data_IF_944640023909
#
_entry.id   IF_944640023909
#
_cell.length_a   1.000
_cell.length_b   1.000
_cell.length_c   1.000
_cell.angle_alpha   90.00
_cell.angle_beta   90.00
_cell.angle_gamma   90.00
#
_symmetry.space_group_name_H-M   'P 1'
#
loop_
_entity.id
_entity.type
_entity.pdbx_description
1 polymer ?
#
# COMPACT_ATOMS: atom_id res chain seq x y z
N UNK A 1 21.31 -23.09 -42.77
CA UNK A 1 21.95 -22.32 -41.97
C UNK A 1 20.86 -21.14 -42.13
N UNK A 2 21.08 -20.40 -43.48
CA UNK A 2 20.20 -19.20 -43.50
C UNK A 2 18.96 -19.10 -43.48
N UNK A 3 18.07 -20.29 -43.96
CA UNK A 3 16.81 -20.43 -43.76
C UNK A 3 15.82 -20.87 -42.20
N UNK A 4 16.92 -21.69 -41.33
CA UNK A 4 16.62 -20.91 -39.73
C UNK A 4 15.91 -20.18 -39.22
N UNK A 5 17.61 -19.42 -39.65
CA UNK A 5 17.21 -17.82 -39.08
C UNK A 5 15.97 -16.58 -39.91
N UNK A 6 15.44 -17.24 -41.23
CA UNK A 6 14.54 -16.48 -41.38
C UNK A 6 13.00 -17.04 -40.79
N UNK A 7 13.30 -18.27 -40.86
CA UNK A 7 12.17 -18.88 -39.97
C UNK A 7 11.85 -18.19 -38.42
N UNK A 8 12.98 -17.95 -37.48
CA UNK A 8 13.15 -18.16 -36.58
C UNK A 8 12.83 -16.05 -36.07
N UNK A 9 12.82 -15.23 -37.20
CA UNK A 9 12.82 -13.71 -37.16
C UNK A 9 11.06 -14.32 -37.65
N UNK A 10 10.71 -14.49 -38.65
CA UNK A 10 9.22 -14.76 -38.84
C UNK A 10 8.64 -14.94 -37.67
N UNK A 11 8.86 -16.28 -36.69
CA UNK A 11 7.64 -16.83 -35.61
C UNK A 11 7.57 -15.83 -34.66
N UNK A 12 9.49 -14.99 -34.37
CA UNK A 12 9.15 -14.01 -33.25
C UNK A 12 8.37 -12.50 -33.32
N UNK A 13 8.29 -12.32 -34.65
CA UNK A 13 7.41 -11.17 -35.22
C UNK A 13 6.04 -11.15 -35.01
N UNK A 14 5.70 -12.81 -35.39
CA UNK A 14 4.16 -13.24 -35.30
C UNK A 14 3.58 -13.43 -33.69
N UNK A 15 4.70 -13.80 -32.88
CA UNK A 15 4.54 -13.57 -31.02
C UNK A 15 4.26 -12.12 -30.79
N UNK A 16 4.61 -11.32 -31.36
CA UNK A 16 4.71 -9.82 -31.16
C UNK A 16 3.28 -9.25 -30.84
N UNK A 17 2.90 -9.59 -32.46
CA UNK A 17 1.53 -9.30 -32.83
C UNK A 17 0.51 -9.94 -31.83
N UNK A 18 1.00 -10.85 -31.36
CA UNK A 18 -0.76 -11.15 -30.13
C UNK A 18 -0.54 -10.55 -29.24
N UNK A 19 0.88 -10.11 -28.62
CA UNK A 19 0.62 -9.07 -27.56
C UNK A 19 -0.18 -7.42 -27.19
N UNK A 20 -0.81 -6.95 -28.61
CA UNK A 20 -1.40 -6.08 -28.77
C UNK A 20 -2.95 -6.35 -28.56
N UNK A 21 -3.72 -6.40 -27.85
CA UNK A 21 -4.43 -6.13 -27.01
C UNK A 21 -4.78 -5.26 -26.32
N UNK A 22 -4.88 -3.85 -26.46
CA UNK A 22 -5.65 -2.97 -25.78
C UNK A 22 -6.98 -2.86 -25.17
N UNK A 23 -7.39 -4.25 -24.87
CA UNK A 23 -8.96 -4.30 -24.43
C UNK A 23 -7.96 -4.72 -22.49
N UNK A 24 -7.52 -3.90 -22.08
CA UNK A 24 -7.19 -3.92 -20.63
C UNK A 24 -8.50 -3.28 -20.12
N UNK A 25 -9.60 -3.55 -19.80
CA UNK A 25 -10.50 -3.17 -19.14
C UNK A 25 -9.85 -2.31 -18.06
N UNK A 26 -10.26 -1.02 -17.78
CA UNK A 26 -9.47 -0.06 -17.08
C UNK A 26 -9.90 -0.72 -15.56
N UNK A 27 -8.74 -1.34 -14.61
CA UNK A 27 -8.78 -1.50 -13.39
C UNK A 27 -9.73 -0.10 -12.03
N UNK A 28 -11.10 -0.84 -13.04
CA UNK A 28 -12.29 0.03 -12.07
C UNK A 28 -12.17 -0.82 -10.96
N UNK A 29 -11.22 -0.29 -10.02
CA UNK A 29 -11.27 -0.58 -8.44
C UNK A 29 -12.50 -0.28 -7.96
N UNK A 30 -13.46 -0.74 -7.82
CA UNK A 30 -15.15 -1.12 -7.51
C UNK A 30 -14.98 -1.38 -5.92
N UNK A 31 -14.22 -1.36 -5.58
CA UNK A 31 -13.68 -1.64 -4.22
C UNK A 31 -14.47 0.28 -3.89
N UNK A 32 -15.11 0.49 -3.25
CA UNK A 32 -15.49 2.15 -2.69
C UNK A 32 -14.26 2.64 -2.42
N UNK A 33 -14.09 3.62 -2.70
CA UNK A 33 -12.83 4.58 -2.76
C UNK A 33 -13.48 5.15 -1.03
N UNK A 34 -13.71 4.39 -0.24
CA UNK A 34 -13.62 4.60 1.53
C UNK A 34 -12.23 4.09 1.68
N UNK A 35 -11.39 5.87 1.88
CA UNK A 35 -10.62 5.99 2.27
C UNK A 35 -10.76 5.38 3.58
N UNK A 36 -9.58 4.26 4.21
CA UNK A 36 -9.81 3.95 5.53
C UNK A 36 -9.77 4.78 6.97
N UNK A 37 -10.93 5.40 7.18
CA UNK A 37 -10.61 6.13 8.23
C UNK A 37 -10.07 5.99 9.17
N UNK A 38 -8.59 6.38 9.73
CA UNK A 38 -8.38 5.59 11.04
C UNK A 38 -9.08 5.84 12.18
N UNK A 39 -9.59 4.99 13.19
CA UNK A 39 -10.90 5.09 13.86
C UNK A 39 -9.61 5.28 15.16
N UNK A 40 -9.55 6.54 16.06
CA UNK A 40 -8.12 6.76 16.77
C UNK A 40 -9.03 7.77 17.83
N UNK A 41 -8.50 7.66 19.08
CA UNK A 41 -9.00 8.74 19.90
C UNK A 41 -8.47 10.31 19.25
N UNK A 42 -9.23 11.24 19.30
CA UNK A 42 -8.64 12.66 19.15
C UNK A 42 -7.49 13.41 20.11
N UNK A 43 -6.93 12.42 20.89
CA UNK A 43 -5.91 13.41 22.19
C UNK A 43 -4.71 12.08 21.17
N UNK A 44 -4.99 10.63 20.79
CA UNK A 44 -3.86 10.09 20.57
C UNK A 44 -3.25 10.69 18.83
N UNK A 45 -4.69 11.23 18.02
CA UNK A 45 -4.44 11.70 16.59
C UNK A 45 -3.46 12.92 17.21
N UNK A 46 -3.77 13.70 17.91
CA UNK A 46 -3.28 15.26 18.37
C UNK A 46 -1.64 14.94 18.48
N UNK A 47 -1.33 13.62 19.20
CA UNK A 47 0.06 13.34 19.52
C UNK A 47 0.89 13.23 18.56
N UNK A 48 -0.08 12.11 17.84
CA UNK A 48 0.64 11.85 16.71
C UNK A 48 1.19 12.61 15.71
N UNK A 49 0.50 13.65 15.68
CA UNK A 49 0.70 14.73 14.61
C UNK A 49 1.80 15.35 15.21
N UNK A 50 1.76 16.19 16.65
CA UNK A 50 2.76 16.77 17.63
C UNK A 50 3.91 16.01 17.21
N UNK A 51 4.12 14.43 16.82
CA UNK A 51 5.57 13.92 17.29
C UNK A 51 5.47 13.68 15.27
N UNK A 52 5.15 14.25 14.84
CA UNK A 52 5.44 14.50 13.32
C UNK A 52 5.17 13.10 12.44
N UNK A 53 4.24 12.58 13.32
CA UNK A 53 4.04 10.81 12.30
C UNK A 53 2.83 10.91 11.48
N UNK A 54 2.05 10.12 11.05
CA UNK A 54 0.80 9.95 9.93
C UNK A 54 -0.02 8.69 10.69
N UNK A 55 -1.24 9.10 10.21
CA UNK A 55 -1.88 8.06 11.31
C UNK A 55 -1.96 6.35 10.10
N UNK A 56 -2.05 5.14 10.44
CA UNK A 56 -1.64 4.18 9.54
C UNK A 56 -2.80 3.42 10.76
N UNK A 57 -3.60 1.98 9.42
CA UNK A 57 -3.80 0.92 10.49
C UNK A 57 -2.64 -0.01 9.92
N UNK A 58 -2.92 -0.75 11.74
CA UNK A 58 -2.74 -2.16 11.44
C UNK A 58 -3.26 -3.25 11.72
N UNK A 59 -3.03 -4.33 11.04
CA UNK A 59 -4.38 -5.35 11.23
C UNK A 59 -3.44 -6.10 12.50
N UNK A 60 -4.51 -6.75 13.63
CA UNK A 60 -3.50 -7.53 14.45
C UNK A 60 -3.71 -8.69 13.82
N UNK A 61 -3.27 -10.16 14.93
CA UNK A 61 -3.05 -11.49 14.47
C UNK A 61 -4.45 -11.97 14.91
N UNK A 62 -5.19 -11.03 16.05
CA UNK A 62 -6.91 -11.40 16.61
C UNK A 62 -7.96 -10.84 15.04
N UNK A 63 -7.24 -10.73 13.77
CA UNK A 63 -8.33 -10.09 12.81
C UNK A 63 -8.71 -8.67 12.89
N UNK A 64 -8.35 -7.57 14.08
CA UNK A 64 -8.83 -6.61 14.63
C UNK A 64 -8.03 -5.47 13.31
N UNK A 65 -8.86 -4.49 13.05
CA UNK A 65 -8.37 -3.20 12.56
C UNK A 65 -7.68 -2.16 13.46
N UNK A 66 -6.68 -1.94 14.30
CA UNK A 66 -6.51 -0.64 15.27
C UNK A 66 -5.29 0.05 14.61
N UNK A 67 -5.70 1.49 14.44
CA UNK A 67 -5.36 2.67 14.27
C UNK A 67 -3.48 2.49 15.19
N UNK A 68 -2.90 3.13 14.41
CA UNK A 68 -1.20 3.31 15.02
C UNK A 68 -0.47 4.69 14.67
N UNK A 69 0.02 5.52 15.19
CA UNK A 69 1.12 6.33 14.43
C UNK A 69 1.88 6.12 13.91
N UNK A 70 2.46 6.12 12.84
CA UNK A 70 3.51 5.64 12.08
C UNK A 70 4.66 7.34 12.39
N UNK A 71 5.45 7.03 13.13
CA UNK A 71 6.69 8.05 13.25
C UNK A 71 7.82 8.28 12.09
N UNK A 72 8.35 9.46 11.68
CA UNK A 72 9.58 9.26 10.77
C UNK A 72 10.84 8.22 11.22
N UNK A 73 11.00 8.23 12.44
CA UNK A 73 12.22 7.35 12.50
C UNK A 73 11.42 5.61 12.67
N UNK A 74 10.22 5.62 11.79
CA UNK A 74 9.99 4.26 11.55
C UNK A 74 9.30 3.02 12.40
N UNK A 75 9.43 3.98 13.87
CA UNK A 75 8.54 3.11 15.03
C UNK A 75 6.65 3.40 14.68
N UNK A 76 6.44 2.41 15.11
CA UNK A 76 4.76 2.12 15.00
C UNK A 76 4.02 2.36 16.08
N UNK A 77 3.87 3.05 16.86
CA UNK A 77 2.56 3.73 18.41
C UNK A 77 1.08 3.14 18.17
N UNK A 78 1.20 2.30 19.10
CA UNK A 78 -0.68 2.10 19.55
C UNK A 78 -1.36 3.32 19.84
N UNK A 79 -2.59 3.46 20.05
CA UNK A 79 -3.36 4.35 20.30
C UNK A 79 -2.40 5.09 22.29
N UNK A 80 -2.71 3.90 23.20
CA UNK A 80 -2.22 3.68 24.55
C UNK A 80 -1.17 4.03 24.94
N UNK A 81 -0.05 3.94 23.44
CA UNK A 81 1.68 4.25 23.62
C UNK A 81 1.60 5.71 23.52
N UNK A 82 0.76 6.39 22.89
CA UNK A 82 0.25 7.70 22.18
C UNK A 82 0.10 8.31 23.47
N UNK A 83 -1.12 8.09 24.21
CA UNK A 83 -1.39 8.73 25.20
C UNK A 83 -0.59 8.83 26.35
N UNK A 84 -0.33 7.61 26.29
CA UNK A 84 0.84 7.41 27.72
C UNK A 84 2.43 8.80 27.64
N UNK A 85 2.49 8.76 26.41
CA UNK A 85 3.47 9.69 26.24
C UNK A 85 4.48 8.70 25.60
N UNK A 86 4.45 7.51 25.93
CA UNK A 86 6.09 6.58 25.79
C UNK A 86 6.15 6.62 24.49
N UNK A 87 5.93 6.18 23.21
CA UNK A 87 6.24 6.01 22.23
C UNK A 87 6.40 7.48 21.17
N UNK A 88 6.11 8.80 21.33
CA UNK A 88 6.75 9.69 21.17
C UNK A 88 7.96 10.85 21.95
N UNK A 89 8.52 10.05 22.80
CA UNK A 89 9.60 10.25 23.19
C UNK A 89 10.67 9.54 22.40
N UNK A 90 11.38 10.58 21.94
CA UNK A 90 12.88 10.36 21.45
C UNK A 90 13.73 9.20 22.28
#
# INVERSE_FOLDING_TARGET
MKAATFLLAGAALLLAACSSSDNEPPQQATAAHVQPRVAMSSLAESNCASAGGTLAFSRQLDGTSVGMCQLANGRRCSENALESGSCARF
#
